data_IF_596099725735
#
_entry.id   IF_596099725735
#
_cell.length_a   1.000
_cell.length_b   1.000
_cell.length_c   1.000
_cell.angle_alpha   90.00
_cell.angle_beta   90.00
_cell.angle_gamma   90.00
#
_symmetry.space_group_name_H-M   'P 1'
#
loop_
_entity.id
_entity.type
_entity.pdbx_description
1 polymer ?
#
# COMPACT_ATOMS: atom_id res chain seq x y z
N UNK A 1 21.78 26.21 30.58
CA UNK A 1 22.28 24.55 30.07
C UNK A 1 20.64 24.71 29.63
N UNK A 2 20.20 24.86 28.28
CA UNK A 2 19.04 24.37 28.16
C UNK A 2 19.37 22.85 27.14
N UNK A 3 18.27 22.24 28.02
CA UNK A 3 18.16 20.94 27.15
C UNK A 3 17.76 20.98 25.95
N UNK A 4 18.41 20.54 24.66
CA UNK A 4 17.86 20.49 23.42
C UNK A 4 17.02 19.25 23.82
N UNK A 5 15.48 19.19 23.59
CA UNK A 5 14.80 17.79 23.29
C UNK A 5 14.78 17.66 21.85
N UNK A 6 15.70 16.71 21.69
CA UNK A 6 15.35 15.91 20.33
C UNK A 6 14.36 15.24 20.20
N UNK A 7 13.09 15.97 19.34
CA UNK A 7 12.14 15.38 19.28
C UNK A 7 12.43 14.68 17.87
N UNK A 8 12.18 13.18 18.06
CA UNK A 8 12.72 12.17 16.99
C UNK A 8 11.58 12.06 16.60
N UNK A 9 11.18 12.76 15.31
CA UNK A 9 9.81 12.56 14.67
C UNK A 9 9.96 11.10 13.85
N UNK A 10 9.53 10.32 14.61
CA UNK A 10 9.62 8.79 14.33
C UNK A 10 8.76 8.84 13.10
N UNK A 11 9.34 8.63 11.76
CA UNK A 11 8.38 7.90 10.72
C UNK A 11 7.06 7.24 10.73
N UNK A 12 5.99 7.70 10.17
CA UNK A 12 4.68 6.71 10.63
C UNK A 12 4.83 5.93 9.53
N UNK A 13 5.98 5.18 8.69
CA UNK A 13 6.59 4.06 8.07
C UNK A 13 7.84 3.84 8.19
N UNK A 14 8.23 2.79 7.98
CA UNK A 14 9.63 2.43 8.17
C UNK A 14 9.37 1.04 7.70
N UNK A 15 11.05 0.42 7.41
CA UNK A 15 11.28 -0.56 6.93
C UNK A 15 11.89 -1.62 8.02
N UNK A 16 11.37 -2.70 8.18
CA UNK A 16 11.80 -3.69 9.05
C UNK A 16 12.55 -5.37 8.49
N UNK A 17 13.90 -5.00 9.02
CA UNK A 17 14.08 -6.58 8.64
C UNK A 17 13.92 -7.86 9.19
N UNK A 18 13.18 -9.28 8.77
CA UNK A 18 13.29 -10.68 9.57
C UNK A 18 13.83 -10.29 10.78
N UNK A 19 15.61 -10.00 10.93
CA UNK A 19 16.21 -10.41 12.05
C UNK A 19 15.19 -9.82 13.32
N UNK A 20 15.18 -8.43 12.84
CA UNK A 20 14.80 -7.30 13.58
C UNK A 20 13.19 -7.31 14.38
N UNK A 21 12.52 -8.27 13.64
CA UNK A 21 11.25 -8.63 13.66
C UNK A 21 11.50 -10.38 14.42
N UNK A 22 12.11 -10.77 14.50
CA UNK A 22 12.12 -11.96 15.30
C UNK A 22 12.74 -11.57 16.73
N UNK A 23 13.40 -10.63 16.89
CA UNK A 23 13.62 -9.89 18.41
C UNK A 23 12.60 -9.61 18.73
N UNK A 24 11.73 -8.17 18.16
CA UNK A 24 10.64 -7.92 18.30
C UNK A 24 9.61 -8.93 19.24
N UNK A 25 9.49 -9.97 18.10
CA UNK A 25 8.19 -10.81 18.69
C UNK A 25 8.46 -11.59 19.91
N UNK A 26 10.00 -11.92 19.74
CA UNK A 26 10.46 -12.58 21.71
C UNK A 26 10.47 -11.66 22.28
N UNK A 27 10.30 -10.26 22.16
CA UNK A 27 10.95 -9.46 23.52
C UNK A 27 11.80 -9.33 23.98
N UNK A 28 13.01 -9.53 22.75
CA UNK A 28 14.47 -9.37 23.65
C UNK A 28 14.80 -7.79 23.01
N UNK A 29 13.76 -6.75 22.41
CA UNK A 29 13.89 -5.47 22.39
C UNK A 29 13.79 -4.61 23.88
N UNK A 30 14.57 -4.32 24.23
CA UNK A 30 14.02 -3.44 25.55
C UNK A 30 13.70 -2.23 25.23
N UNK A 31 12.42 -1.56 25.90
CA UNK A 31 12.03 0.03 25.46
C UNK A 31 10.61 0.15 25.10
N UNK A 32 9.56 -0.28 25.81
CA UNK A 32 8.00 0.40 26.30
C UNK A 32 7.58 0.26 24.62
N UNK A 33 7.48 -0.89 23.36
CA UNK A 33 6.74 -0.58 22.37
C UNK A 33 5.87 -2.01 22.58
N UNK A 34 4.61 -2.34 22.90
CA UNK A 34 3.86 -3.55 23.03
C UNK A 34 4.13 -4.25 21.39
N UNK A 35 4.35 -5.92 21.64
CA UNK A 35 4.91 -6.42 20.45
C UNK A 35 3.85 -6.16 18.98
N UNK A 36 4.46 -6.08 17.77
CA UNK A 36 3.67 -5.31 17.22
C UNK A 36 2.47 -6.26 16.37
N UNK A 37 1.44 -5.72 15.94
CA UNK A 37 0.34 -6.81 15.17
C UNK A 37 1.48 -7.19 14.14
N UNK A 38 1.01 -8.50 13.44
CA UNK A 38 1.81 -8.93 12.24
C UNK A 38 0.12 -9.20 11.31
N UNK A 39 0.73 -8.53 10.34
CA UNK A 39 -0.63 -8.26 8.73
C UNK A 39 0.07 -9.39 7.91
N UNK A 40 -0.36 -10.23 7.95
CA UNK A 40 -0.03 -11.25 6.57
C UNK A 40 -1.05 -10.58 5.49
N UNK A 41 -0.63 -10.23 4.45
CA UNK A 41 -1.66 -9.60 3.06
C UNK A 41 -1.69 -10.40 1.71
N UNK A 42 -0.89 -11.98 2.00
CA UNK A 42 -1.01 -12.77 0.78
C UNK A 42 -2.06 -13.35 1.13
N UNK A 43 -2.44 -14.33 -0.28
CA UNK A 43 -3.92 -15.00 -0.20
C UNK A 43 -4.11 -15.62 0.66
N UNK A 44 -5.47 -16.13 1.01
CA UNK A 44 -5.77 -17.09 2.01
C UNK A 44 -4.73 -18.35 1.95
N UNK A 45 -4.84 -19.00 0.78
CA UNK A 45 -4.41 -20.12 0.69
C UNK A 45 -2.90 -20.55 1.06
N UNK A 46 -2.65 -19.47 0.56
CA UNK A 46 -0.95 -18.89 1.46
C UNK A 46 -0.54 -18.93 2.59
N UNK A 47 -1.73 -17.83 3.59
CA UNK A 47 -1.81 -17.47 5.00
C UNK A 47 -2.28 -19.17 5.60
N UNK A 48 -2.85 -19.45 4.84
CA UNK A 48 -3.04 -21.23 5.65
C UNK A 48 -2.35 -22.13 5.52
N UNK A 49 -1.46 -22.07 4.32
CA UNK A 49 -0.50 -23.03 4.13
C UNK A 49 0.79 -22.92 5.34
N UNK A 50 1.13 -21.60 5.59
CA UNK A 50 2.09 -21.50 6.45
C UNK A 50 2.36 -19.36 6.76
N UNK A 51 2.40 -19.07 7.90
CA UNK A 51 2.65 -17.33 8.02
C UNK A 51 3.20 -17.19 9.63
N UNK A 52 3.95 -16.10 9.36
CA UNK A 52 4.63 -15.62 10.60
C UNK A 52 3.62 -15.78 11.59
N UNK A 53 4.14 -16.85 12.86
CA UNK A 53 3.63 -16.93 14.54
C UNK A 53 2.97 -15.14 14.75
N UNK A 54 1.45 -15.87 14.92
CA UNK A 54 0.40 -14.39 15.84
C UNK A 54 0.20 -13.45 14.57
N UNK A 55 0.62 -13.83 13.34
CA UNK A 55 0.22 -12.92 12.12
C UNK A 55 -1.30 -13.19 12.33
N UNK A 56 -2.47 -11.98 11.52
CA UNK A 56 -3.28 -11.97 10.62
C UNK A 56 -3.67 -11.48 10.01
N UNK A 57 -4.49 -12.36 8.75
CA UNK A 57 -4.76 -12.41 7.26
C UNK A 57 -5.39 -10.68 7.07
N UNK A 58 -5.18 -10.02 6.33
CA UNK A 58 -5.23 -9.03 6.04
C UNK A 58 -5.30 -8.93 3.92
N UNK A 59 -6.25 -9.22 3.76
CA UNK A 59 -6.17 -8.76 1.36
C UNK A 59 -6.48 -7.42 1.73
N UNK A 60 -6.45 -7.05 0.45
CA UNK A 60 -7.28 -5.70 0.14
C UNK A 60 -8.18 -5.09 -0.51
N UNK A 61 -8.79 -6.92 -0.99
CA UNK A 61 -9.62 -7.19 -1.89
C UNK A 61 -10.84 -7.11 -0.92
N UNK A 62 -11.29 -6.90 0.86
CA UNK A 62 -12.01 -6.16 1.14
C UNK A 62 -12.30 -4.79 1.95
N UNK A 63 -11.80 -4.08 0.88
CA UNK A 63 -11.26 -2.68 1.52
C UNK A 63 -12.08 -1.81 0.19
N UNK A 64 -12.28 -2.63 -0.75
CA UNK A 64 -12.82 -1.88 -1.59
C UNK A 64 -13.98 -0.90 -1.35
N UNK A 65 -14.78 0.22 -2.46
CA UNK A 65 -15.82 0.81 -2.42
C UNK A 65 -16.88 -0.42 -2.70
N UNK A 66 -17.00 -1.33 -3.15
CA UNK A 66 -18.09 -2.29 -2.78
C UNK A 66 -17.29 -3.45 -2.40
N UNK A 67 -17.96 -4.40 -1.56
CA UNK A 67 -17.40 -5.62 -1.27
C UNK A 67 -16.90 -7.04 -2.51
N UNK A 68 -16.67 -7.83 -2.40
CA UNK A 68 -16.23 -8.72 -3.65
C UNK A 68 -17.74 -9.69 -3.11
N UNK A 69 -18.06 -9.79 -4.36
CA UNK A 69 -19.44 -10.70 -4.51
C UNK A 69 -19.05 -12.12 -4.31
N UNK A 70 -19.82 -13.02 -2.95
CA UNK A 70 -19.45 -14.53 -2.79
C UNK A 70 -19.49 -14.85 -4.56
N UNK A 71 -18.35 -15.79 -4.57
CA UNK A 71 -18.56 -17.16 -5.90
C UNK A 71 -17.96 -16.27 -6.83
N UNK A 72 -17.79 -14.92 -7.06
CA UNK A 72 -16.84 -14.23 -8.23
C UNK A 72 -15.38 -14.45 -8.05
N UNK A 73 -14.72 -15.25 -8.66
CA UNK A 73 -13.03 -15.21 -8.78
C UNK A 73 -12.85 -13.51 -8.60
N UNK A 74 -11.44 -13.56 -8.17
CA UNK A 74 -11.22 -11.74 -8.47
C UNK A 74 -10.86 -11.25 -10.04
N UNK A 75 -9.75 -12.43 -10.83
CA UNK A 75 -10.33 -11.52 -12.16
C UNK A 75 -11.45 -11.16 -12.86
N UNK A 76 -12.59 -11.94 -12.06
CA UNK A 76 -13.91 -10.89 -12.58
C UNK A 76 -14.74 -10.17 -12.12
N UNK A 77 -14.40 -10.23 -10.61
CA UNK A 77 -14.23 -8.73 -9.56
C UNK A 77 -13.85 -7.55 -10.34
N UNK A 78 -12.85 -7.62 -11.01
CA UNK A 78 -12.17 -6.13 -11.59
C UNK A 78 -13.23 -6.06 -13.18
N UNK A 79 -14.05 -6.61 -13.19
CA UNK A 79 -15.33 -5.94 -14.45
C UNK A 79 -16.40 -5.53 -13.93
N UNK A 80 -16.42 -5.85 -12.55
CA UNK A 80 -17.44 -4.72 -12.05
C UNK A 80 -17.16 -3.69 -11.57
N UNK A 81 -17.97 -2.55 -12.04
CA UNK A 81 -17.87 -1.16 -12.19
C UNK A 81 -17.83 -0.81 -10.54
N UNK A 82 -16.98 -0.15 -9.70
CA UNK A 82 -16.73 -0.07 -8.17
C UNK A 82 -16.30 -1.25 -6.81
N UNK A 83 -15.53 -1.87 -7.92
CA UNK A 83 -14.54 -3.03 -7.22
C UNK A 83 -12.87 -2.90 -7.93
N UNK A 84 -12.75 -1.70 -7.59
CA UNK A 84 -11.37 -0.64 -8.24
C UNK A 84 -10.63 -0.25 -7.61
N UNK A 85 -10.06 -0.88 -6.25
CA UNK A 85 -9.21 -0.22 -5.34
C UNK A 85 -9.56 0.66 -4.30
N UNK A 86 -10.63 1.56 -4.87
CA UNK A 86 -10.78 2.68 -4.39
C UNK A 86 -11.69 2.39 -2.78
N UNK A 87 -11.35 3.30 -1.95
CA UNK A 87 -12.14 3.39 -0.64
C UNK A 87 -13.29 4.18 -0.33
N UNK A 88 -14.59 3.31 -0.01
CA UNK A 88 -15.58 4.24 0.35
C UNK A 88 -15.40 4.75 1.28
N UNK A 89 -16.24 6.15 1.60
CA UNK A 89 -16.45 7.02 2.88
C UNK A 89 -17.31 6.91 3.53
N UNK A 90 -18.38 5.97 2.85
CA UNK A 90 -19.68 5.02 3.45
C UNK A 90 -19.16 3.94 4.41
N UNK A 91 -18.43 3.03 3.64
CA UNK A 91 -17.68 1.62 4.54
C UNK A 91 -16.98 2.01 5.78
N UNK A 92 -16.36 3.11 6.14
CA UNK A 92 -14.97 3.30 6.71
C UNK A 92 -15.75 3.07 8.40
N UNK A 93 -16.74 3.10 8.62
CA UNK A 93 -16.95 2.55 10.04
C UNK A 93 -16.91 1.18 9.93
N UNK A 94 -17.56 0.08 8.90
CA UNK A 94 -17.46 -1.19 8.86
C UNK A 94 -15.90 -1.75 8.93
N UNK A 95 -14.93 -1.10 8.51
CA UNK A 95 -13.37 -0.98 8.14
C UNK A 95 -13.20 -0.59 9.47
N UNK A 96 -13.58 0.38 10.42
CA UNK A 96 -12.70 0.46 11.86
C UNK A 96 -13.16 -0.42 12.53
N UNK A 97 -14.02 -1.29 12.34
CA UNK A 97 -14.74 -2.35 12.98
C UNK A 97 -14.03 -3.28 12.62
N UNK A 98 -14.04 -4.06 11.25
CA UNK A 98 -13.19 -5.05 11.02
C UNK A 98 -11.53 -5.10 11.64
N UNK A 99 -10.88 -4.09 11.04
CA UNK A 99 -9.57 -3.73 12.27
C UNK A 99 -9.43 -4.02 13.58
N UNK A 100 -10.08 -3.38 14.58
CA UNK A 100 -10.52 -3.30 15.61
C UNK A 100 -10.84 -5.27 16.02
N UNK A 101 -11.32 -5.77 15.70
CA UNK A 101 -11.98 -7.24 15.32
C UNK A 101 -10.11 -7.81 15.28
N UNK A 102 -9.49 -7.91 14.59
CA UNK A 102 -8.25 -8.04 14.07
C UNK A 102 -7.12 -7.76 15.29
N UNK A 103 -7.34 -7.11 16.35
CA UNK A 103 -6.86 -6.62 17.66
C UNK A 103 -6.17 -5.33 17.11
N UNK A 104 -6.02 -4.74 15.76
CA UNK A 104 -5.61 -3.48 15.91
C UNK A 104 -6.02 -2.64 16.67
N UNK A 105 -4.77 -1.27 16.89
CA UNK A 105 -5.26 -0.13 17.52
C UNK A 105 -4.11 1.18 17.04
N UNK A 106 -4.56 1.98 16.83
CA UNK A 106 -3.85 3.32 16.28
C UNK A 106 -2.62 3.39 16.74
N UNK A 107 -2.34 3.11 18.33
CA UNK A 107 -0.60 3.56 18.49
C UNK A 107 -0.23 1.97 18.83
N UNK A 108 -0.36 0.43 18.99
CA UNK A 108 0.21 -0.14 18.10
C UNK A 108 0.88 -0.36 17.21
N UNK A 109 2.25 -0.84 17.05
CA UNK A 109 2.62 -0.97 15.76
C UNK A 109 2.43 -1.97 15.38
N UNK A 110 2.44 -2.02 14.06
CA UNK A 110 1.72 -2.78 13.00
C UNK A 110 3.14 -3.22 11.87
N UNK A 111 3.41 -4.75 11.79
CA UNK A 111 4.32 -4.95 10.64
C UNK A 111 3.02 -5.57 9.65
N UNK A 112 3.39 -5.20 8.43
CA UNK A 112 2.62 -5.81 7.30
C UNK A 112 3.88 -6.29 6.13
N UNK A 113 3.31 -7.19 5.81
CA UNK A 113 3.92 -7.93 4.87
C UNK A 113 2.95 -9.16 3.68
N UNK A 114 4.08 -9.56 2.66
CA UNK A 114 3.20 -10.08 1.27
C UNK A 114 4.57 -11.01 1.25
N UNK A 115 4.73 -11.80 0.09
CA UNK A 115 5.44 -12.29 -0.87
C UNK A 115 5.82 -10.58 -1.66
N UNK A 116 7.25 -10.45 -1.33
CA UNK A 116 7.32 -9.37 -2.06
C UNK A 116 7.34 -9.12 -3.86
N UNK A 117 7.77 -10.54 -4.04
CA UNK A 117 8.28 -10.20 -5.78
C UNK A 117 6.83 -10.83 -6.86
N UNK A 118 5.84 -11.46 -5.28
CA UNK A 118 4.53 -12.01 -6.18
C UNK A 118 3.50 -11.35 -6.18
N UNK A 119 3.37 -10.63 -4.54
CA UNK A 119 2.20 -10.13 -4.29
C UNK A 119 1.32 -8.64 -4.98
N UNK A 120 2.59 -8.04 -6.09
CA UNK A 120 1.71 -6.68 -6.85
C UNK A 120 1.58 -5.65 -5.85
N UNK A 121 2.37 -5.44 -4.84
CA UNK A 121 2.12 -4.14 -3.58
C UNK A 121 1.08 -4.39 -2.61
N UNK A 122 0.50 -5.65 -2.14
CA UNK A 122 -0.62 -6.24 -1.74
C UNK A 122 0.13 -5.53 -0.07
N UNK A 123 0.87 -5.43 0.60
CA UNK A 123 1.64 -5.05 1.36
C UNK A 123 1.47 -3.80 1.69
N UNK A 124 1.93 -2.59 0.64
CA UNK A 124 2.12 -1.68 0.68
C UNK A 124 0.78 -1.13 0.40
N UNK A 125 -0.23 -1.75 -0.41
CA UNK A 125 -1.57 -1.37 -0.30
C UNK A 125 -2.38 -1.11 1.24
N UNK A 126 -2.20 -2.15 2.13
CA UNK A 126 -2.54 -2.51 3.42
C UNK A 126 -1.98 -1.35 4.30
N UNK A 127 -0.71 -1.57 4.28
CA UNK A 127 0.14 -0.33 5.17
C UNK A 127 -0.75 1.07 4.43
N UNK A 128 -0.69 1.68 3.64
CA UNK A 128 -1.15 2.79 2.95
C UNK A 128 -2.59 2.73 3.63
N UNK A 129 -3.34 1.86 3.24
CA UNK A 129 -4.41 2.22 4.08
C UNK A 129 -5.02 2.62 5.94
N UNK A 130 -3.66 1.22 6.15
CA UNK A 130 -3.41 1.55 7.87
C UNK A 130 -3.72 3.29 8.11
N UNK A 131 -2.49 3.45 8.01
CA UNK A 131 -1.72 4.55 7.84
C UNK A 131 -3.25 6.12 7.40
N UNK A 132 -3.53 5.74 6.35
CA UNK A 132 -4.77 6.44 5.89
C UNK A 132 -5.74 6.82 6.63
N UNK A 133 -6.51 5.87 7.61
CA UNK A 133 -7.20 5.54 8.48
C UNK A 133 -6.85 6.06 9.89
N UNK A 134 -5.47 5.99 10.05
CA UNK A 134 -5.01 6.74 11.22
C UNK A 134 -4.22 5.54 12.00
N UNK A 135 -3.27 4.36 12.14
CA UNK A 135 -2.45 3.73 12.77
C UNK A 135 -1.06 4.63 12.29
N UNK A 136 -0.62 5.00 13.68
CA UNK A 136 0.45 5.76 13.65
C UNK A 136 1.82 5.69 13.59
N UNK A 137 2.16 4.05 13.73
CA UNK A 137 3.38 3.30 13.13
C UNK A 137 3.00 1.79 12.70
N UNK A 138 3.73 1.78 11.49
CA UNK A 138 3.58 1.19 10.55
C UNK A 138 4.81 0.83 10.10
N UNK A 139 5.02 -0.84 10.21
CA UNK A 139 6.47 -1.04 8.95
C UNK A 139 6.29 -1.95 7.96
N UNK A 140 6.99 -2.01 6.89
CA UNK A 140 7.33 -3.44 5.99
C UNK A 140 8.31 -3.85 6.14
N UNK A 141 7.75 -4.96 6.10
CA UNK A 141 8.75 -6.33 6.26
C UNK A 141 9.43 -6.68 4.95
N UNK A 142 11.00 -5.83 5.23
CA UNK A 142 11.57 -6.47 3.67
C UNK A 142 12.29 -7.07 3.16
N UNK A 143 11.56 -7.75 2.33
CA UNK A 143 12.36 -9.12 1.41
C UNK A 143 10.86 -10.16 1.91
N UNK A 144 9.83 -9.28 3.00
CA UNK A 144 8.53 -10.10 2.82
C UNK A 144 8.61 -11.50 3.45
N UNK A 145 7.70 -12.49 2.96
CA UNK A 145 7.82 -14.12 3.53
C UNK A 145 8.92 -14.64 3.25
N UNK A 146 9.53 -14.67 2.12
CA UNK A 146 10.97 -15.06 2.00
C UNK A 146 11.71 -15.07 2.76
N UNK A 147 12.15 -13.95 2.76
CA UNK A 147 13.54 -13.23 3.78
C UNK A 147 13.53 -13.47 5.08
N UNK A 148 11.72 -13.57 5.52
CA UNK A 148 11.69 -14.15 6.88
C UNK A 148 11.62 -15.43 6.96
N UNK A 149 11.85 -16.67 6.36
CA UNK A 149 12.12 -17.86 6.08
C UNK A 149 13.75 -18.14 6.04
N UNK A 150 14.07 -17.46 4.96
CA UNK A 150 15.72 -17.30 4.85
C UNK A 150 16.09 -16.42 6.04
N UNK A 151 15.57 -16.40 7.24
CA UNK A 151 16.22 -15.66 8.38
C UNK A 151 15.93 -16.99 9.57
N UNK A 152 15.78 -17.83 8.86
CA UNK A 152 15.55 -18.63 10.60
C UNK A 152 14.01 -18.88 10.77
N UNK A 153 12.74 -17.76 10.23
CA UNK A 153 11.70 -17.63 11.15
C UNK A 153 11.10 -18.53 11.06
N UNK A 154 10.33 -18.68 12.07
CA UNK A 154 9.41 -19.61 12.69
C UNK A 154 8.36 -19.57 11.66
N UNK A 155 7.47 -20.74 11.42
CA UNK A 155 6.21 -20.89 10.49
C UNK A 155 4.99 -21.57 11.36
N UNK A 156 3.55 -20.82 11.44
CA UNK A 156 2.73 -21.14 12.19
C UNK A 156 1.95 -21.41 10.84
N UNK A 157 0.41 -22.51 11.35
CA UNK A 157 -0.50 -22.62 10.74
C UNK A 157 -1.64 -22.64 11.47
N UNK A 158 -1.88 -22.22 12.92
CA UNK A 158 -3.15 -21.98 13.28
C UNK A 158 -3.28 -20.88 13.15
N UNK A 159 -4.74 -20.65 13.19
CA UNK A 159 -5.40 -19.54 13.18
C UNK A 159 -5.15 -18.43 14.25
N UNK A 160 -5.13 -17.01 14.60
CA UNK A 160 -4.28 -16.57 15.27
C UNK A 160 -5.26 -15.77 16.28
N UNK A 161 -5.49 -16.11 17.71
CA UNK A 161 -6.25 -15.46 18.43
C UNK A 161 -6.05 -14.37 18.97
N UNK A 162 -6.49 -13.46 18.62
CA UNK A 162 -6.51 -12.12 18.72
C UNK A 162 -7.21 -11.12 19.54
N UNK A 163 -7.28 -10.44 20.71
CA UNK A 163 -8.11 -9.80 21.41
C UNK A 163 -8.50 -8.77 20.71
N UNK A 164 -9.86 -8.15 20.58
CA UNK A 164 -10.42 -7.05 20.22
C UNK A 164 -9.80 -5.74 20.39
N UNK A 165 -8.94 -4.92 19.20
CA UNK A 165 -8.16 -4.01 19.52
C UNK A 165 -9.25 -2.32 19.87
N UNK A 166 -8.50 -1.45 20.28
CA UNK A 166 -9.08 -0.20 20.55
C UNK A 166 -8.72 1.25 18.90
N UNK A 167 -9.57 0.78 17.60
CA UNK A 167 -9.50 1.38 17.00
C UNK A 167 -9.83 2.94 16.74
N UNK A 168 -9.74 3.65 16.44
CA UNK A 168 -10.52 5.10 16.16
C UNK A 168 -10.47 5.38 15.14
N UNK A 169 -11.30 5.64 14.47
CA UNK A 169 -10.94 6.46 13.07
C UNK A 169 -10.10 8.18 12.83
N UNK A 170 -8.96 7.95 12.28
CA UNK A 170 -8.45 9.30 12.29
C UNK A 170 -7.65 9.65 10.56
N UNK A 171 -8.10 9.89 9.90
CA UNK A 171 -8.10 10.19 8.23
C UNK A 171 -7.44 11.22 7.97
N UNK A 172 -6.32 10.62 7.21
CA UNK A 172 -5.38 11.85 6.91
C UNK A 172 -5.39 11.49 5.36
N UNK A 173 -6.02 13.06 4.88
CA UNK A 173 -6.38 13.16 3.51
C UNK A 173 -5.42 13.25 2.60
N UNK A 174 -4.67 13.99 3.30
CA UNK A 174 -2.99 13.83 2.04
C UNK A 174 -2.44 12.35 1.69
N UNK A 175 -2.97 11.75 2.38
CA UNK A 175 -2.31 10.43 1.46
C UNK A 175 -3.34 10.11 0.15
N UNK A 176 -4.62 10.31 -0.04
CA UNK A 176 -5.79 9.99 -0.90
C UNK A 176 -5.68 11.05 -2.13
N UNK A 177 -5.69 10.98 -2.82
CA UNK A 177 -6.65 11.56 -3.92
C UNK A 177 -7.76 10.68 -4.58
N UNK A 178 -8.81 11.45 -4.76
CA UNK A 178 -9.99 10.78 -5.89
C UNK A 178 -10.27 11.19 -7.31
N UNK A 179 -10.77 10.21 -7.89
CA UNK A 179 -11.41 10.48 -9.44
C UNK A 179 -11.72 11.98 -9.80
N UNK A 180 -13.00 12.58 -8.87
CA UNK A 180 -13.49 13.47 -8.76
C UNK A 180 -13.12 14.65 -8.49
N UNK A 181 -11.69 14.55 -7.73
CA UNK A 181 -10.61 15.68 -7.28
C UNK A 181 -9.32 15.65 -8.49
N UNK A 182 -9.17 14.69 -9.30
CA UNK A 182 -8.15 14.77 -10.34
C UNK A 182 -9.29 15.43 -11.84
N UNK A 183 -10.37 14.81 -11.99
CA UNK A 183 -11.06 15.16 -13.11
C UNK A 183 -11.42 16.62 -12.91
N UNK A 184 -12.00 17.57 -11.62
CA UNK A 184 -12.03 18.62 -11.63
C UNK A 184 -10.84 19.21 -11.92
N UNK A 185 -9.54 18.93 -11.63
CA UNK A 185 -8.15 19.79 -11.58
C UNK A 185 -7.71 19.30 -13.35
N UNK A 186 -8.09 18.67 -13.69
CA UNK A 186 -7.96 18.43 -15.30
C UNK A 186 -8.87 19.05 -16.15
N UNK A 187 -9.92 19.43 -15.68
CA UNK A 187 -10.87 20.45 -16.47
C UNK A 187 -10.98 22.19 -16.42
N UNK A 188 -9.47 22.01 -15.41
CA UNK A 188 -9.27 23.64 -14.90
C UNK A 188 -7.27 23.44 -15.91
N UNK A 189 -7.02 22.72 -16.63
CA UNK A 189 -5.57 22.45 -17.69
C UNK A 189 -4.77 22.43 -16.08
N UNK A 190 -5.49 21.85 -15.17
CA UNK A 190 -3.84 22.24 -13.86
C UNK A 190 -3.75 20.76 -13.63
N UNK A 191 -4.01 19.38 -14.64
CA UNK A 191 -3.25 17.98 -14.21
C UNK A 191 -2.24 17.81 -13.21
N UNK A 192 -1.89 17.10 -12.41
CA UNK A 192 -0.63 16.95 -11.21
C UNK A 192 -0.05 16.17 -12.37
N UNK A 193 1.49 16.12 -12.57
CA UNK A 193 2.12 15.42 -12.68
C UNK A 193 2.10 14.03 -11.87
N UNK A 194 2.17 13.03 -12.09
CA UNK A 194 1.74 11.29 -12.10
C UNK A 194 2.87 10.47 -12.34
N UNK A 195 3.25 9.69 -11.24
CA UNK A 195 3.72 8.40 -11.72
C UNK A 195 3.10 6.88 -11.54
N UNK A 196 2.89 6.55 -12.91
CA UNK A 196 2.54 5.39 -13.47
C UNK A 196 2.90 4.02 -12.67
N UNK A 197 2.73 3.73 -11.54
CA UNK A 197 3.50 2.13 -11.23
C UNK A 197 2.89 1.44 -12.30
N UNK A 198 2.04 1.32 -13.10
CA UNK A 198 2.00 0.16 -13.81
C UNK A 198 3.32 -0.21 -15.14
N UNK A 199 3.05 -1.34 -15.55
CA UNK A 199 4.20 -1.81 -16.62
C UNK A 199 4.69 -1.00 -18.03
N UNK A 200 5.63 -0.86 -18.62
CA UNK A 200 5.73 0.38 -19.64
C UNK A 200 4.42 0.02 -21.20
N UNK A 201 4.05 -1.88 -20.79
CA UNK A 201 3.11 -1.99 -22.13
C UNK A 201 1.56 -0.99 -21.49
N UNK A 202 1.15 -1.29 -20.21
CA UNK A 202 -0.19 -0.74 -19.79
C UNK A 202 0.14 0.50 -19.62
N UNK A 203 1.20 1.38 -19.68
CA UNK A 203 1.22 2.73 -20.01
C UNK A 203 0.90 3.13 -21.48
N UNK A 204 1.85 2.39 -22.37
CA UNK A 204 1.35 2.82 -24.15
C UNK A 204 0.35 2.69 -24.49
N UNK A 205 -0.90 1.49 -23.19
CA UNK A 205 -1.59 1.43 -23.88
C UNK A 205 -2.45 0.12 -24.63
N UNK A 206 -1.13 -0.71 -24.93
CA UNK A 206 -1.29 -2.14 -24.87
C UNK A 206 -2.66 -2.78 -24.54
N UNK A 207 -3.56 -3.63 -25.50
CA UNK A 207 -4.97 -3.82 -24.97
C UNK A 207 -4.70 -5.31 -24.12
N UNK A 208 -5.73 -4.78 -23.17
CA UNK A 208 -5.85 -5.26 -22.22
C UNK A 208 -7.48 -5.57 -21.58
N UNK A 209 -7.85 -7.06 -22.01
CA UNK A 209 -9.34 -7.01 -21.87
C UNK A 209 -10.07 -6.70 -20.70
N UNK A 210 -9.70 -6.53 -19.76
CA UNK A 210 -10.26 -5.96 -18.11
C UNK A 210 -10.49 -4.73 -17.88
N UNK A 211 -9.53 -4.00 -18.94
CA UNK A 211 -9.52 -2.06 -18.72
C UNK A 211 -10.42 -1.29 -19.70
N UNK A 212 -11.00 -0.53 -18.97
CA UNK A 212 -12.60 0.07 -19.28
C UNK A 212 -11.90 0.64 -21.48
N UNK A 213 -10.93 1.49 -20.66
CA UNK A 213 -10.32 2.21 -21.82
C UNK A 213 -8.59 1.96 -21.48
N UNK A 214 -7.83 2.07 -22.74
CA UNK A 214 -6.07 1.66 -22.21
C UNK A 214 -5.82 2.91 -22.80
N UNK A 215 -4.06 3.25 -22.15
CA UNK A 215 -3.60 4.57 -21.81
C UNK A 215 -2.87 5.01 -20.46
N UNK A 216 -2.80 6.06 -20.83
CA UNK A 216 -2.37 6.93 -19.34
C UNK A 216 -3.14 8.12 -18.74
N UNK A 217 -2.62 8.23 -17.89
CA UNK A 217 -3.11 9.66 -17.32
C UNK A 217 -2.59 11.29 -18.26
N UNK A 218 -3.38 12.38 -18.20
CA UNK A 218 -2.38 12.99 -19.15
C UNK A 218 -1.12 13.67 -17.75
N UNK A 219 0.35 14.05 -18.88
CA UNK A 219 1.47 14.61 -17.49
C UNK A 219 1.67 13.31 -16.81
N UNK A 220 1.43 12.05 -17.00
CA UNK A 220 2.14 10.39 -16.51
C UNK A 220 3.33 10.51 -16.60
N UNK A 221 4.38 9.87 -15.82
CA UNK A 221 5.76 9.60 -16.01
C UNK A 221 5.77 8.24 -15.67
N UNK A 222 6.40 7.00 -16.15
CA UNK A 222 6.15 5.94 -15.79
C UNK A 222 7.46 5.31 -15.58
N UNK A 223 6.86 4.25 -14.38
CA UNK A 223 7.95 3.79 -13.60
C UNK A 223 7.25 2.36 -13.20
N UNK A 224 7.66 1.08 -13.61
CA UNK A 224 7.49 -0.17 -13.31
C UNK A 224 7.74 -0.19 -11.57
N UNK A 225 6.38 -0.91 -10.86
CA UNK A 225 6.09 -1.78 -9.95
C UNK A 225 7.58 -2.20 -9.47
N UNK A 226 7.81 -2.89 -10.54
CA UNK A 226 9.72 -4.43 -10.47
C UNK A 226 10.34 -3.54 -9.89
N UNK A 227 10.77 -1.86 -9.92
CA UNK A 227 12.36 -1.39 -10.03
C UNK A 227 12.28 -0.89 -8.49
N UNK A 228 10.94 -1.42 -7.96
CA UNK A 228 11.44 -0.90 -6.53
C UNK A 228 11.88 -2.47 -5.70
N UNK A 229 12.31 -2.90 -6.44
CA UNK A 229 12.78 -4.80 -5.53
C UNK A 229 14.34 -5.09 -6.57
N UNK A 230 15.14 -5.04 -5.51
CA UNK A 230 16.36 -6.30 -6.18
C UNK A 230 15.72 -7.51 -5.93
N UNK A 231 16.64 -8.47 -6.94
CA UNK A 231 16.16 -9.93 -7.47
C UNK A 231 16.32 -10.70 -6.46
N UNK A 232 16.52 -10.47 -5.34
CA UNK A 232 16.07 -10.81 -4.08
C UNK A 232 15.17 -10.52 -3.38
N UNK A 233 14.04 -9.94 -4.14
CA UNK A 233 12.62 -9.76 -3.13
C UNK A 233 12.83 -8.63 -2.27
N UNK A 234 14.16 -7.89 -1.67
CA UNK A 234 14.16 -6.78 -0.86
C UNK A 234 14.08 -5.12 -1.63
N UNK A 235 13.65 -4.56 -1.46
CA UNK A 235 13.82 -3.07 -1.90
C UNK A 235 14.81 -2.37 -2.18
N UNK A 236 14.82 -1.83 -3.22
CA UNK A 236 16.53 -0.94 -3.87
C UNK A 236 15.88 0.06 -2.73
N UNK A 237 17.65 0.22 -2.34
CA UNK A 237 17.76 1.25 -1.78
C UNK A 237 17.76 2.95 -1.73
N UNK A 238 17.75 4.18 -1.04
CA UNK A 238 17.54 5.03 -1.08
C UNK A 238 17.85 5.47 -2.31
N UNK A 239 19.15 5.56 -2.40
CA UNK A 239 19.87 6.04 -3.37
C UNK A 239 19.53 6.10 -4.79
N UNK A 240 19.17 4.28 -5.13
CA UNK A 240 18.30 3.57 -6.36
C UNK A 240 17.19 3.90 -6.49
N UNK A 241 16.68 4.32 -5.79
CA UNK A 241 15.03 4.68 -5.40
C UNK A 241 14.67 5.91 -6.19
N UNK A 242 15.64 7.20 -5.28
CA UNK A 242 15.50 8.19 -5.80
C UNK A 242 16.12 8.42 -7.48
N UNK A 243 17.27 7.23 -7.63
CA UNK A 243 17.28 7.80 -9.19
C UNK A 243 16.47 7.04 -10.41
N UNK A 244 15.51 6.61 -9.70
CA UNK A 244 14.68 5.83 -10.27
C UNK A 244 13.24 7.07 -11.70
N UNK A 245 13.33 7.99 -10.91
CA UNK A 245 12.71 9.32 -11.70
C UNK A 245 14.22 10.43 -11.73
N UNK A 246 13.49 11.50 -12.66
CA UNK A 246 14.24 12.47 -13.12
C UNK A 246 13.66 13.41 -11.81
N UNK A 247 15.28 13.95 -11.28
CA UNK A 247 14.97 14.91 -10.15
C UNK A 247 13.74 15.85 -10.31
N UNK A 248 13.02 16.43 -11.32
CA UNK A 248 12.28 17.59 -11.41
C UNK A 248 10.52 16.72 -11.24
N UNK A 249 10.85 15.45 -11.00
CA UNK A 249 9.50 14.99 -10.93
C UNK A 249 9.60 14.59 -9.49
N UNK A 250 10.19 14.41 -8.33
CA UNK A 250 10.54 14.40 -7.41
C UNK A 250 10.38 15.55 -6.51
N UNK A 251 10.73 16.63 -7.22
CA UNK A 251 10.93 18.26 -6.83
C UNK A 251 9.47 18.44 -7.07
N UNK A 252 8.35 18.11 -7.80
CA UNK A 252 6.99 18.74 -7.83
C UNK A 252 6.19 18.29 -7.04
N UNK A 253 5.60 19.54 -6.02
CA UNK A 253 4.97 19.39 -4.90
C UNK A 253 3.63 18.83 -4.89
N UNK A 254 3.23 18.92 -6.16
CA UNK A 254 1.50 18.39 -6.49
C UNK A 254 1.93 17.12 -7.36
N UNK A 255 3.33 16.30 -7.32
CA UNK A 255 3.31 15.02 -7.52
C UNK A 255 2.37 13.92 -6.68
N UNK A 256 1.76 12.93 -7.73
CA UNK A 256 0.38 12.22 -7.07
C UNK A 256 1.38 10.70 -7.80
N UNK A 257 0.70 9.56 -7.23
CA UNK A 257 0.63 8.21 -7.82
C UNK A 257 -0.32 7.66 -8.35
N UNK A 258 -0.39 6.36 -8.96
CA UNK A 258 -1.39 5.60 -9.39
C UNK A 258 -0.80 4.45 -10.26
N UNK A 259 -1.64 3.58 -10.03
CA UNK A 259 -1.11 2.03 -10.85
C UNK A 259 -3.32 1.68 -11.82
N UNK A 260 -3.40 0.64 -11.85
CA UNK A 260 -4.31 -0.14 -11.76
C UNK A 260 -5.54 0.21 -11.30
N UNK A 261 -5.62 -0.17 -10.01
CA UNK A 261 -6.48 -0.29 -8.72
C UNK A 261 -5.75 0.50 -7.41
N UNK A 262 -4.71 1.48 -7.54
CA UNK A 262 -3.84 1.95 -6.60
C UNK A 262 -3.24 1.24 -5.41
N UNK A 263 -2.87 0.00 -5.93
CA UNK A 263 -2.35 -1.14 -5.27
C UNK A 263 -0.59 -1.07 -5.42
N UNK A 264 -0.26 -1.27 -6.35
CA UNK A 264 1.11 -1.04 -6.77
C UNK A 264 1.51 0.56 -6.24
N UNK A 265 0.89 1.06 -6.62
CA UNK A 265 1.11 2.50 -6.13
C UNK A 265 1.31 3.30 -5.12
N UNK A 266 0.35 2.39 -4.62
CA UNK A 266 0.71 2.54 -2.42
C UNK A 266 1.88 2.19 -1.96
N UNK A 267 2.84 1.12 -2.49
CA UNK A 267 4.17 1.07 -2.20
C UNK A 267 4.65 1.68 -2.48
N UNK A 268 4.84 2.61 -4.24
CA UNK A 268 6.01 3.68 -4.13
C UNK A 268 5.70 4.59 -3.82
N UNK A 269 4.31 5.29 -3.08
CA UNK A 269 4.05 6.66 -2.02
C UNK A 269 4.95 6.12 -0.80
N UNK A 270 4.24 4.75 -0.20
CA UNK A 270 5.65 4.18 0.83
C UNK A 270 7.06 4.44 0.83
N UNK A 271 7.56 3.93 -0.01
CA UNK A 271 8.91 4.06 -0.22
C UNK A 271 9.48 5.50 -0.29
N UNK A 272 8.40 6.15 -1.23
CA UNK A 272 9.04 7.49 -1.19
C UNK A 272 9.04 8.35 0.30
N UNK A 273 7.85 7.68 0.90
CA UNK A 273 7.84 8.42 2.33
C UNK A 273 8.89 8.11 3.55
N UNK A 274 9.53 6.59 3.07
CA UNK A 274 10.34 6.41 4.04
C UNK A 274 11.58 6.89 3.89
N UNK A 275 11.86 7.02 2.63
CA UNK A 275 13.38 7.69 1.96
C UNK A 275 13.33 8.83 2.42
N UNK A 276 12.20 9.82 1.94
CA UNK A 276 12.25 11.36 1.85
C UNK A 276 11.44 12.06 3.06
N UNK A 277 10.49 11.32 4.06
CA UNK A 277 9.53 11.86 4.80
C UNK A 277 8.16 12.68 4.24
N UNK A 278 8.54 12.62 2.68
CA UNK A 278 7.20 13.13 2.16
C UNK A 278 5.89 12.05 2.14
N UNK A 279 4.84 12.39 2.29
CA UNK A 279 3.46 11.39 1.73
C UNK A 279 3.41 11.90 0.53
N UNK A 280 3.08 11.11 -0.33
CA UNK A 280 2.55 10.98 -1.91
C UNK A 280 1.21 10.68 -1.47
N UNK A 281 0.06 11.52 -2.36
CA UNK A 281 -1.21 10.97 -2.80
C UNK A 281 -1.29 9.86 -3.58
N UNK A 282 -2.06 8.58 -3.34
CA UNK A 282 -2.46 7.73 -3.70
C UNK A 282 -3.80 8.17 -4.71
N UNK A 283 -3.85 7.73 -5.61
CA UNK A 283 -4.79 8.34 -6.38
C UNK A 283 -5.61 6.60 -6.98
N UNK A 284 -6.34 6.01 -5.68
CA UNK A 284 -6.55 4.89 -5.30
C UNK A 284 -8.13 3.99 -6.16
N UNK A 285 -8.77 5.08 -7.06
CA UNK A 285 -9.73 4.66 -8.02
C UNK A 285 -8.54 4.73 -9.48
N UNK A 286 -7.16 4.95 -9.66
CA UNK A 286 -6.19 4.46 -10.70
C UNK A 286 -6.84 4.18 -12.50
N UNK A 287 -6.35 3.87 -12.76
CA UNK A 287 -7.03 3.71 -14.32
C UNK A 287 -7.82 2.94 -14.32
N UNK A 288 -8.61 2.37 -13.38
CA UNK A 288 -9.71 1.56 -13.46
C UNK A 288 -10.87 2.17 -13.69
N UNK A 289 -11.40 3.16 -12.47
CA UNK A 289 -12.09 4.17 -12.22
C UNK A 289 -11.88 5.37 -13.26
N UNK A 290 -10.79 6.15 -13.40
CA UNK A 290 -10.77 6.60 -14.69
C UNK A 290 -10.94 6.25 -16.26
N UNK A 291 -10.54 5.32 -16.43
CA UNK A 291 -11.19 4.94 -17.72
C UNK A 291 -12.05 4.44 -18.00
N UNK A 292 -13.11 4.01 -16.80
CA UNK A 292 -14.81 3.69 -16.83
C UNK A 292 -15.48 5.26 -17.38
N UNK A 293 -14.87 6.52 -17.18
CA UNK A 293 -15.72 7.95 -17.35
C UNK A 293 -14.74 8.00 -18.94
N UNK A 294 -15.80 7.82 -19.82
CA UNK A 294 -15.37 8.25 -21.56
C UNK A 294 -15.43 9.56 -22.06
N UNK A 295 -15.79 10.75 -20.76
CA UNK A 295 -15.37 11.94 -21.15
C UNK A 295 -14.01 12.28 -20.43
N UNK A 296 -13.27 11.70 -19.56
CA UNK A 296 -12.16 11.57 -19.23
C UNK A 296 -10.92 11.44 -20.04
N UNK A 297 -9.68 12.29 -20.60
CA UNK A 297 -8.79 12.12 -21.73
C UNK A 297 -7.95 10.96 -20.82
N UNK A 298 -7.38 10.67 -21.96
CA UNK A 298 -6.42 9.18 -21.95
C UNK A 298 -5.27 9.44 -22.75
N UNK A 299 -4.14 9.27 -22.72
CA UNK A 299 -2.96 9.56 -23.62
C UNK A 299 -2.05 7.73 -23.92
N UNK A 300 -1.90 7.87 -25.06
CA UNK A 300 -1.33 6.33 -25.97
C UNK A 300 -0.13 6.96 -26.60
N UNK A 301 0.99 6.33 -26.54
CA UNK A 301 2.39 6.16 -27.45
C UNK A 301 2.77 5.74 -28.44
#
# INVERSE_FOLDING_TARGET
MSQIKRSTKYLAIALISAKKLQLLLAGEIAGSMLPPIVVDSRPEHEYEAGHIPTAVPIGWEDWNAKPMRQGVGFSLALWEPGYWGALDNKRLDEFVGRLAKLGLSNHRPVVVYADALASKGREGRIAWMLLYLGVENVFLLDGGWRAWLDAGGACDRQESRVERGNFTLRIDGRRRVSTDCLARMCSLGRMPTSVDTRSLSEFQGDSFDYQPRTGHLPEAVQLSYESLFEDSGVFVGREKFLSLLDPWVLADSNLITYCEVGVRASMYALLLEVYTGRVLPVYDGSIMEWGADKALPLFKV
#
